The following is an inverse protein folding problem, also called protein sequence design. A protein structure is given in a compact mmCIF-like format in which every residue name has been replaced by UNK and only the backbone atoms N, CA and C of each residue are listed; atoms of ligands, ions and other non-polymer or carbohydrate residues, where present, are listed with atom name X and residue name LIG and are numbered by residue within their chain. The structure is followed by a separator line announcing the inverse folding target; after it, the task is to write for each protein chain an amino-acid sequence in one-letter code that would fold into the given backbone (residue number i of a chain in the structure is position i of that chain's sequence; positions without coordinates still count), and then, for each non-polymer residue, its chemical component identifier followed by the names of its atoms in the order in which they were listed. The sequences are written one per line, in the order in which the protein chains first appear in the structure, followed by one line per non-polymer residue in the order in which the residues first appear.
data_IF_286644957287
#
_entry.id   IF_286644957287
#
_cell.length_a   1.000
_cell.length_b   1.000
_cell.length_c   1.000
_cell.angle_alpha   90.00
_cell.angle_beta   90.00
_cell.angle_gamma   90.00
#
_symmetry.space_group_name_H-M   'P 1'
#
loop_
_entity.id
_entity.type
_entity.pdbx_description
1 polymer ?
#
# COMPACT_ATOMS: atom_id res chain seq x y z
N UNK A 1 4.17 -28.42 -18.23
CA UNK A 1 3.13 -27.83 -17.22
C UNK A 1 4.03 -26.59 -16.49
N UNK A 2 3.85 -25.36 -17.27
CA UNK A 2 4.69 -24.09 -16.82
C UNK A 2 4.42 -23.32 -16.05
N UNK A 3 4.03 -23.88 -14.70
CA UNK A 3 3.64 -23.23 -13.43
C UNK A 3 4.44 -21.80 -13.37
N UNK A 4 3.67 -21.05 -13.70
CA UNK A 4 3.92 -20.05 -12.77
C UNK A 4 4.18 -19.87 -11.59
N UNK A 5 5.30 -20.27 -10.58
CA UNK A 5 5.17 -19.90 -9.37
C UNK A 5 4.64 -18.57 -8.78
N UNK A 6 3.29 -18.63 -8.10
CA UNK A 6 3.38 -17.40 -7.17
C UNK A 6 4.40 -17.00 -6.41
N UNK A 7 5.52 -16.41 -6.65
CA UNK A 7 6.78 -15.87 -5.85
C UNK A 7 5.89 -14.56 -5.24
N UNK A 8 6.68 -14.05 -4.03
CA UNK A 8 6.06 -12.84 -2.90
C UNK A 8 6.67 -11.66 -3.89
N UNK A 9 7.67 -11.28 -4.05
CA UNK A 9 8.18 -10.35 -4.94
C UNK A 9 7.89 -10.51 -6.00
N UNK A 10 7.19 -11.20 -6.59
CA UNK A 10 6.45 -10.84 -8.18
C UNK A 10 4.97 -10.00 -7.75
N UNK A 11 4.35 -10.94 -6.69
CA UNK A 11 2.93 -10.26 -6.15
C UNK A 11 3.12 -9.34 -5.78
N UNK A 12 4.22 -9.10 -4.94
CA UNK A 12 4.25 -7.54 -4.38
C UNK A 12 4.58 -6.53 -5.33
N UNK A 13 5.03 -6.70 -6.59
CA UNK A 13 5.32 -5.89 -7.64
C UNK A 13 3.95 -5.29 -8.29
N UNK A 14 3.41 -6.41 -8.84
CA UNK A 14 1.99 -6.01 -9.59
C UNK A 14 0.97 -5.52 -8.63
N UNK A 15 0.60 -6.14 -7.90
CA UNK A 15 -0.17 -5.43 -6.75
C UNK A 15 0.18 -4.14 -6.23
N UNK A 16 1.28 -3.83 -5.66
CA UNK A 16 1.55 -2.69 -5.35
C UNK A 16 1.59 -1.35 -6.31
N UNK A 17 1.90 -2.03 -7.78
CA UNK A 17 1.80 -1.39 -8.77
C UNK A 17 0.72 -0.82 -9.28
N UNK A 18 -0.20 -1.82 -9.48
CA UNK A 18 -1.82 -1.52 -9.72
C UNK A 18 -2.49 -0.90 -8.66
N UNK A 19 -2.15 -0.97 -6.87
CA UNK A 19 -2.75 -0.42 -6.10
C UNK A 19 -2.35 1.05 -6.00
N UNK A 20 -1.13 1.16 -6.83
CA UNK A 20 -0.62 2.95 -6.54
C UNK A 20 -1.63 3.41 -7.51
N UNK A 21 -0.91 2.86 -9.18
CA UNK A 21 -1.56 3.67 -10.49
C UNK A 21 -3.48 3.78 -10.82
N UNK A 22 -4.43 2.64 -9.99
CA UNK A 22 -5.75 2.66 -9.86
C UNK A 22 -6.57 4.08 -9.01
N UNK A 23 -5.68 4.22 -7.61
CA UNK A 23 -6.06 5.30 -6.90
C UNK A 23 -5.55 6.47 -8.07
N UNK A 24 -4.42 6.75 -8.27
CA UNK A 24 -3.60 8.04 -9.08
C UNK A 24 -4.41 8.57 -9.95
N UNK A 25 -5.25 7.41 -10.84
CA UNK A 25 -6.35 7.99 -12.04
C UNK A 25 -7.40 8.94 -11.38
N UNK A 26 -7.54 8.49 -10.29
CA UNK A 26 -8.74 9.11 -9.88
C UNK A 26 -8.12 11.02 -9.95
N UNK A 27 -7.18 10.79 -9.81
CA UNK A 27 -6.32 12.30 -10.14
C UNK A 27 -6.79 13.21 -11.53
N UNK A 28 -7.26 12.42 -12.28
CA UNK A 28 -7.71 13.19 -13.88
C UNK A 28 -9.36 12.53 -13.97
N UNK A 29 -10.06 12.19 -12.98
CA UNK A 29 -11.41 11.98 -12.85
C UNK A 29 -12.22 12.92 -12.00
N UNK A 30 -11.32 12.92 -10.48
CA UNK A 30 -12.03 14.08 -10.00
C UNK A 30 -11.11 14.11 -8.49
N UNK A 31 -9.79 15.02 -9.24
CA UNK A 31 -8.81 15.36 -8.04
C UNK A 31 -9.29 15.54 -6.45
N UNK A 32 -8.47 15.32 -5.31
CA UNK A 32 -9.22 14.93 -3.96
C UNK A 32 -8.94 16.47 -3.65
N UNK A 33 -8.48 17.51 -3.86
CA UNK A 33 -8.11 18.73 -3.69
C UNK A 33 -9.19 19.88 -4.75
N UNK A 34 -10.98 19.37 -5.18
CA UNK A 34 -11.89 19.26 -5.90
C UNK A 34 -12.82 18.92 -4.80
N UNK A 35 -12.96 18.05 -3.90
CA UNK A 35 -13.72 17.96 -2.57
C UNK A 35 -13.83 19.18 -1.79
N UNK A 36 -15.24 19.50 -0.88
CA UNK A 36 -15.45 20.39 -0.35
C UNK A 36 -14.59 20.09 1.11
N UNK A 37 -14.83 21.45 1.53
CA UNK A 37 -13.94 21.26 3.13
C UNK A 37 -14.70 20.27 4.36
N UNK A 38 -14.17 19.51 4.93
CA UNK A 38 -15.48 18.96 6.05
C UNK A 38 -16.16 19.95 7.02
N UNK A 39 -16.08 20.65 6.65
CA UNK A 39 -17.08 21.82 7.16
C UNK A 39 -17.74 22.45 6.55
N UNK A 40 -17.88 22.11 5.11
CA UNK A 40 -18.67 22.85 4.44
C UNK A 40 -20.34 22.13 4.55
N UNK A 41 -21.28 23.17 4.63
CA UNK A 41 -22.35 22.87 5.25
C UNK A 41 -23.22 21.97 4.90
N UNK A 42 -23.90 21.21 5.24
CA UNK A 42 -24.61 19.51 5.32
C UNK A 42 -25.29 19.97 4.02
N UNK A 43 -25.98 20.71 3.43
CA UNK A 43 -27.27 21.55 2.30
C UNK A 43 -26.16 21.25 0.97
N UNK A 44 -24.76 22.14 1.30
CA UNK A 44 -23.56 22.29 0.03
C UNK A 44 -23.12 20.91 -0.38
N UNK A 45 -22.88 20.29 0.67
CA UNK A 45 -22.15 18.75 0.65
C UNK A 45 -23.25 18.06 -0.13
N UNK A 46 -24.14 18.02 0.21
CA UNK A 46 -25.38 16.58 -0.46
C UNK A 46 -25.57 17.43 -1.90
N UNK A 47 -25.61 18.48 -1.93
CA UNK A 47 -25.74 19.41 -3.39
C UNK A 47 -24.22 18.85 -4.11
N UNK A 48 -23.02 18.92 -3.69
CA UNK A 48 -22.24 18.86 -4.62
C UNK A 48 -22.28 17.63 -4.51
N UNK A 49 -22.32 16.35 -4.03
CA UNK A 49 -22.19 14.89 -4.21
C UNK A 49 -23.82 14.85 -5.27
N UNK A 50 -24.68 15.15 -5.52
CA UNK A 50 -25.42 14.96 -6.39
C UNK A 50 -25.12 15.29 -7.72
N UNK A 51 -24.55 16.70 -7.89
CA UNK A 51 -23.41 17.25 -9.09
C UNK A 51 -22.63 16.79 -9.42
N UNK A 52 -21.99 15.98 -8.94
CA UNK A 52 -20.90 15.55 -9.27
C UNK A 52 -20.52 13.64 -9.17
N UNK A 53 -22.26 12.89 -9.28
CA UNK A 53 -22.20 11.50 -8.52
C UNK A 53 -21.79 10.78 -9.58
N UNK A 54 -21.74 10.97 -10.81
CA UNK A 54 -21.01 9.53 -11.75
C UNK A 54 -19.30 9.82 -11.44
N UNK A 55 -18.72 11.03 -11.62
CA UNK A 55 -17.15 10.81 -11.57
C UNK A 55 -16.74 10.78 -9.83
N UNK A 56 -17.55 10.76 -8.99
CA UNK A 56 -17.37 10.58 -8.02
C UNK A 56 -17.51 8.95 -7.46
N UNK A 57 -18.69 8.08 -8.15
CA UNK A 57 -18.65 7.26 -8.30
C UNK A 57 -17.62 6.14 -8.46
N UNK A 58 -17.15 6.75 -9.93
CA UNK A 58 -15.97 6.43 -10.54
C UNK A 58 -14.70 6.50 -9.26
N UNK A 59 -14.31 7.56 -9.35
CA UNK A 59 -13.45 7.74 -7.78
C UNK A 59 -13.66 6.75 -6.96
N UNK A 60 -14.84 6.45 -6.14
CA UNK A 60 -14.30 5.62 -5.09
C UNK A 60 -14.48 3.85 -5.63
N UNK A 61 -15.13 3.51 -6.83
CA UNK A 61 -14.53 2.85 -7.35
C UNK A 61 -13.14 2.25 -7.58
N UNK A 62 -12.53 3.24 -8.54
CA UNK A 62 -11.05 3.01 -8.48
C UNK A 62 -10.17 3.03 -7.35
N UNK A 63 -10.49 4.12 -6.09
CA UNK A 63 -9.89 4.06 -4.92
C UNK A 63 -10.02 2.43 -3.75
N UNK A 64 -11.36 2.07 -4.10
CA UNK A 64 -11.96 0.60 -3.44
C UNK A 64 -11.20 -0.36 -4.10
N UNK A 65 -10.93 -0.78 -5.43
CA UNK A 65 -10.21 -1.75 -6.08
C UNK A 65 -8.61 -1.32 -5.46
N UNK A 66 -8.09 -0.40 -6.20
CA UNK A 66 -7.09 -0.16 -5.66
C UNK A 66 -6.33 -0.34 -4.42
N UNK A 67 -7.19 0.36 -3.16
CA UNK A 67 -6.62 -0.23 -2.07
C UNK A 67 -6.58 -1.41 -1.15
N UNK A 68 -8.01 -2.41 -2.56
CA UNK A 68 -8.09 -3.64 -1.99
C UNK A 68 -6.98 -4.65 -2.22
N UNK A 69 -6.38 -4.06 -3.42
CA UNK A 69 -4.92 -4.50 -4.03
C UNK A 69 -4.03 -4.66 -2.59
N UNK A 70 -4.14 -3.61 -1.70
CA UNK A 70 -3.22 -3.65 -1.27
C UNK A 70 -3.10 -4.56 0.04
N UNK A 71 -4.34 -5.33 -0.04
CA UNK A 71 -4.14 -6.41 1.40
C UNK A 71 -3.22 -7.95 0.75
N UNK A 72 -2.94 -7.72 -1.01
CA UNK A 72 -1.87 -8.67 -1.57
C UNK A 72 -0.54 -8.38 -1.83
N UNK A 73 -0.65 -6.89 -2.04
CA UNK A 73 1.05 -6.46 -1.75
C UNK A 73 1.07 -6.56 -0.11
N UNK A 74 0.40 -6.21 1.03
CA UNK A 74 0.76 -6.27 2.02
C UNK A 74 0.84 -8.04 2.29
N UNK A 75 0.48 -8.99 1.82
CA UNK A 75 0.28 -10.45 2.06
C UNK A 75 1.83 -11.08 1.71
N UNK A 76 1.92 -10.39 0.59
CA UNK A 76 3.34 -10.76 -0.26
C UNK A 76 4.36 -9.87 0.73
N UNK A 77 4.45 -8.73 0.56
CA UNK A 77 5.68 -7.75 1.54
C UNK A 77 5.80 -8.64 2.99
N UNK A 78 4.80 -8.97 3.54
CA UNK A 78 4.80 -10.19 5.12
C UNK A 78 5.32 -10.97 4.77
N UNK A 79 5.19 -12.18 3.98
CA UNK A 79 5.55 -13.29 3.71
C UNK A 79 7.22 -13.07 3.39
N UNK A 80 7.60 -12.39 2.29
CA UNK A 80 8.62 -11.81 2.12
C UNK A 80 9.64 -11.52 2.78
N UNK A 81 9.01 -10.78 4.01
CA UNK A 81 9.90 -10.03 5.45
C UNK A 81 9.89 -11.26 6.12
N UNK A 82 9.08 -12.27 6.28
CA UNK A 82 8.88 -13.64 7.05
C UNK A 82 10.09 -14.75 6.68
N UNK A 83 10.18 -15.03 5.43
CA UNK A 83 11.34 -15.41 5.25
C UNK A 83 12.53 -14.71 5.42
N UNK A 84 13.20 -14.06 5.48
CA UNK A 84 14.13 -13.02 5.85
C UNK A 84 14.62 -12.70 6.92
N UNK A 85 13.70 -12.58 8.22
CA UNK A 85 13.96 -12.45 9.32
C UNK A 85 13.94 -13.47 9.96
N UNK A 86 14.88 -13.69 11.57
CA UNK A 86 14.94 -14.31 12.16
C UNK A 86 13.39 -15.11 12.57
N UNK A 87 13.19 -16.41 12.91
CA UNK A 87 11.84 -17.40 12.87
C UNK A 87 10.63 -16.70 14.28
N UNK A 88 11.70 -16.07 15.41
CA UNK A 88 11.20 -16.15 16.50
C UNK A 88 10.95 -13.92 16.83
N UNK A 89 11.05 -13.78 15.52
CA UNK A 89 11.01 -11.74 15.19
C UNK A 89 9.52 -11.31 15.41
N UNK A 90 9.00 -10.65 16.05
CA UNK A 90 6.97 -10.40 15.25
C UNK A 90 7.24 -8.80 14.84
N UNK A 91 8.30 -8.53 14.05
CA UNK A 91 8.75 -7.65 12.57
C UNK A 91 7.13 -8.08 12.10
N UNK A 92 7.50 -8.82 11.37
CA UNK A 92 6.58 -9.55 9.93
C UNK A 92 5.33 -9.16 10.53
N UNK A 93 4.83 -9.96 11.96
CA UNK A 93 3.32 -9.93 12.37
C UNK A 93 3.33 -8.40 12.54
N UNK A 94 3.94 -7.66 13.32
CA UNK A 94 3.49 -6.57 13.50
C UNK A 94 3.26 -5.55 12.41
N UNK A 95 4.01 -5.62 11.20
CA UNK A 95 4.05 -5.61 9.88
C UNK A 95 2.29 -5.77 9.49
N UNK A 96 1.99 -6.82 9.49
CA UNK A 96 0.72 -7.64 8.68
C UNK A 96 -0.04 -6.86 9.65
N UNK A 97 -0.17 -6.91 10.67
CA UNK A 97 -1.61 -6.12 11.75
C UNK A 97 -1.50 -4.76 11.64
N UNK A 98 -0.31 -4.05 11.54
CA UNK A 98 -0.59 -2.46 11.17
C UNK A 98 -1.19 -2.37 10.15
N UNK A 99 -0.99 -3.28 9.00
CA UNK A 99 -1.23 -2.76 7.72
C UNK A 99 -2.66 -3.21 7.21
N UNK A 100 -3.05 -4.44 7.84
CA UNK A 100 -4.58 -4.92 7.75
C UNK A 100 -4.82 -3.56 8.44
N UNK A 101 -4.97 -3.07 9.67
CA UNK A 101 -5.26 -2.29 10.27
C UNK A 101 -5.92 -0.61 9.66
N UNK A 102 -4.80 -0.50 8.68
CA UNK A 102 -4.96 0.75 7.98
C UNK A 102 -5.57 0.69 6.39
N UNK A 103 -5.46 -0.86 5.87
CA UNK A 103 -6.53 -0.88 4.56
C UNK A 103 -7.70 -0.95 5.33
N UNK A 104 -8.08 -1.76 6.50
CA UNK A 104 -9.53 -1.78 7.00
C UNK A 104 -9.78 -0.82 7.29
N UNK A 105 -9.29 0.37 7.91
CA UNK A 105 -10.31 1.79 8.03
C UNK A 105 -9.86 2.60 6.57
N UNK A 106 -9.16 2.18 5.68
CA UNK A 106 -9.20 3.00 4.48
C UNK A 106 -10.62 2.93 3.69
N UNK A 107 -10.51 1.29 3.82
CA UNK A 107 -11.96 0.66 2.82
C UNK A 107 -13.00 0.86 3.79
N UNK A 108 -13.69 0.79 5.04
CA UNK A 108 -14.53 1.37 5.91
C UNK A 108 -14.73 2.98 5.74
N UNK A 109 -13.40 3.80 5.19
CA UNK A 109 -14.39 5.19 5.38
C UNK A 109 -14.51 4.86 3.45
N UNK A 110 -14.21 4.73 2.14
CA UNK A 110 -14.57 4.34 1.10
C UNK A 110 -15.99 4.00 1.70
N UNK A 111 -15.90 2.67 1.94
CA UNK A 111 -16.90 2.30 2.50
C UNK A 111 -18.55 3.67 2.52
N UNK A 112 -17.95 4.33 3.89
CA UNK A 112 -19.15 5.51 4.11
C UNK A 112 -18.90 6.69 3.19
N UNK A 113 -18.61 6.91 1.84
CA UNK A 113 -18.56 7.65 1.04
C UNK A 113 -19.63 6.80 -0.08
N UNK A 114 -19.49 5.47 -0.47
CA UNK A 114 -20.05 4.42 -1.29
C UNK A 114 -21.66 4.91 -0.95
N UNK A 115 -21.50 4.93 0.51
CA UNK A 115 -22.80 4.98 1.29
C UNK A 115 -23.46 6.40 0.89
N UNK A 116 -22.60 7.41 1.18
CA UNK A 116 -23.22 8.54 0.41
C UNK A 116 -23.35 8.95 -0.98
N UNK A 117 -23.02 7.78 -2.15
CA UNK A 117 -23.05 8.30 -3.10
C UNK A 117 -24.73 6.91 -3.58
N UNK A 118 -24.86 6.38 -2.98
CA UNK A 118 -25.44 4.99 -3.04
C UNK A 118 -27.26 5.46 -3.46
N UNK A 119 -27.45 6.12 -2.54
CA UNK A 119 -28.63 7.13 -2.72
C UNK A 119 -28.87 8.50 -2.47
N UNK A 120 -29.81 9.38 -2.70
CA UNK A 120 -30.07 10.56 -2.09
C UNK A 120 -30.10 10.18 -0.45
N UNK A 121 -29.44 11.58 -0.10
CA UNK A 121 -29.62 11.33 1.58
C UNK A 121 -30.05 12.48 1.93
N UNK A 122 -30.68 12.51 3.51
CA UNK A 122 -30.48 14.11 3.71
C UNK A 122 -29.33 14.65 3.65
N UNK A 123 -29.18 15.63 3.99
CA UNK A 123 -28.26 17.07 4.23
C UNK A 123 -27.37 16.53 5.42
N UNK A 124 -28.08 16.13 6.33
CA UNK A 124 -27.34 16.03 7.66
C UNK A 124 -26.72 14.44 7.49
N UNK A 125 -27.64 13.70 6.86
CA UNK A 125 -26.44 12.30 6.48
C UNK A 125 -25.70 12.28 5.63
N UNK A 126 -25.71 12.96 4.95
CA UNK A 126 -24.67 13.33 3.33
C UNK A 126 -23.53 14.01 4.73
N UNK A 127 -23.65 14.66 5.30
CA UNK A 127 -22.31 15.42 6.12
C UNK A 127 -21.70 14.34 6.87
N UNK A 128 -22.51 13.17 8.03
CA UNK A 128 -22.33 12.54 8.91
C UNK A 128 -21.50 11.25 8.11
N UNK A 129 -21.82 11.16 6.72
CA UNK A 129 -21.08 10.40 5.95
C UNK A 129 -19.60 10.50 5.48
N UNK A 130 -19.40 12.13 5.37
CA UNK A 130 -18.34 12.11 4.59
C UNK A 130 -17.10 12.93 5.61
N UNK A 131 -17.80 13.18 6.83
CA UNK A 131 -17.20 13.33 8.53
C UNK A 131 -16.42 11.69 8.18
N UNK A 132 -17.44 10.89 8.36
CA UNK A 132 -17.00 9.46 8.97
C UNK A 132 -16.02 9.42 7.85
N UNK A 133 -16.06 9.34 6.58
CA UNK A 133 -14.95 8.98 5.43
C UNK A 133 -13.50 9.73 5.75
N UNK A 134 -13.40 10.81 5.72
CA UNK A 134 -11.88 11.51 6.56
C UNK A 134 -11.49 11.23 7.81
N UNK A 135 -13.08 10.75 8.80
CA UNK A 135 -12.27 10.26 10.32
C UNK A 135 -11.75 9.24 10.33
N UNK A 136 -12.03 8.38 8.85
CA UNK A 136 -11.78 7.31 8.87
C UNK A 136 -10.47 6.64 8.11
N UNK A 137 -10.34 7.43 7.03
CA UNK A 137 -8.78 8.22 6.39
C UNK A 137 -7.34 8.65 7.45
N UNK A 138 -8.06 9.21 8.17
CA UNK A 138 -6.94 9.73 9.31
C UNK A 138 -6.42 8.50 10.13
N UNK A 139 -7.48 8.11 10.60
CA UNK A 139 -7.21 7.31 11.61
C UNK A 139 -6.59 5.90 10.91
N UNK A 140 -6.55 5.76 9.82
CA UNK A 140 -5.74 4.89 8.75
C UNK A 140 -4.01 5.13 9.10
N UNK A 141 -3.77 6.16 9.78
CA UNK A 141 -2.20 6.77 10.05
C UNK A 141 -1.81 6.00 10.70
N UNK A 142 -2.21 5.83 12.31
CA UNK A 142 -1.54 5.12 13.31
C UNK A 142 -1.54 3.46 13.13
N UNK A 143 -2.22 2.90 12.64
CA UNK A 143 -2.08 1.37 12.00
C UNK A 143 -1.02 1.47 11.02
N UNK A 144 -1.19 2.46 10.09
CA UNK A 144 0.10 2.25 8.88
C UNK A 144 1.41 2.64 10.04
N UNK A 145 1.64 3.55 10.87
CA UNK A 145 2.79 3.70 11.46
C UNK A 145 3.44 2.25 12.47
N UNK A 146 2.55 1.91 12.82
CA UNK A 146 3.21 0.51 12.89
C UNK A 146 3.51 -0.60 12.59
N UNK A 147 2.88 -0.65 11.00
CA UNK A 147 3.51 -1.52 9.67
C UNK A 147 4.52 -1.04 9.48
N UNK A 148 4.64 0.51 9.21
CA UNK A 148 6.00 0.85 8.91
C UNK A 148 7.36 1.07 9.74
N UNK A 149 7.31 1.23 10.65
CA UNK A 149 8.23 1.25 11.85
C UNK A 149 8.72 -0.20 11.89
N UNK A 150 7.78 -1.07 12.35
CA UNK A 150 7.97 -2.78 11.78
C UNK A 150 9.36 -3.01 10.49
N UNK A 151 8.32 -2.49 9.65
CA UNK A 151 9.29 -2.41 8.51
C UNK A 151 10.79 -2.15 8.04
N UNK A 152 10.53 -0.91 8.71
CA UNK A 152 11.87 0.29 8.80
C UNK A 152 13.20 -0.76 9.64
N UNK A 153 12.52 -1.01 10.76
CA UNK A 153 13.60 -1.88 11.58
C UNK A 153 13.70 -2.95 10.50
N UNK A 154 13.08 -4.08 10.07
CA UNK A 154 13.60 -5.39 9.48
C UNK A 154 14.26 -5.15 8.00
N UNK A 155 14.43 -4.01 7.41
CA UNK A 155 15.24 -3.26 6.59
C UNK A 155 16.56 -2.57 7.05
N UNK A 156 16.74 -2.27 8.04
CA UNK A 156 18.20 -1.84 8.27
C UNK A 156 18.68 -2.88 9.11
N UNK A 157 18.39 -3.79 9.69
CA UNK A 157 18.80 -4.73 10.40
C UNK A 157 18.88 -5.70 10.10
N UNK A 158 18.38 -5.64 9.12
CA UNK A 158 18.45 -7.13 8.09
C UNK A 158 18.63 -7.21 7.00
N UNK A 159 18.60 -5.80 6.34
CA UNK A 159 18.86 -5.54 4.93
C UNK A 159 18.33 -6.33 3.84
N UNK A 160 16.77 -6.74 4.51
CA UNK A 160 16.04 -7.30 3.73
C UNK A 160 15.26 -6.99 2.19
N UNK A 161 15.90 -5.23 1.74
CA UNK A 161 15.46 -4.58 1.00
C UNK A 161 16.60 -3.66 1.09
N UNK A 162 16.58 -2.65 -0.59
CA UNK A 162 17.75 -1.48 -0.73
C UNK A 162 17.03 -0.44 0.40
N UNK A 163 18.11 0.29 1.07
CA UNK A 163 17.60 1.27 1.85
C UNK A 163 16.63 2.54 1.70
N UNK A 164 16.76 2.94 0.06
CA UNK A 164 15.71 3.72 0.31
C UNK A 164 14.43 3.47 -0.03
N UNK A 165 14.00 1.94 0.41
CA UNK A 165 12.96 1.38 0.85
C UNK A 165 12.38 1.63 2.31
N UNK A 166 13.42 1.53 2.80
CA UNK A 166 13.76 2.13 4.53
C UNK A 166 13.42 3.49 4.68
N UNK A 167 13.96 4.06 3.44
CA UNK A 167 14.00 5.88 3.72
C UNK A 167 12.34 6.18 3.85
N UNK A 168 11.67 5.35 2.50
CA UNK A 168 10.64 5.98 1.95
C UNK A 168 9.52 5.36 3.00
N UNK A 169 9.30 4.23 3.88
CA UNK A 169 8.50 3.81 4.85
C UNK A 169 9.10 4.73 6.26
N UNK A 170 10.33 5.31 6.53
CA UNK A 170 10.48 6.23 7.60
C UNK A 170 9.38 7.15 7.51
N UNK A 171 10.03 8.32 6.49
CA UNK A 171 9.41 9.43 6.03
C UNK A 171 7.47 9.38 6.06
N UNK A 172 7.07 8.18 5.32
CA UNK A 172 5.79 8.04 5.64
C UNK A 172 5.38 7.72 7.04
N UNK A 173 5.95 6.72 7.35
CA UNK A 173 5.84 6.75 9.59
C UNK A 173 5.59 8.26 10.21
N UNK A 174 6.52 8.97 9.59
CA UNK A 174 6.53 10.15 10.73
C UNK A 174 5.40 11.30 10.41
N UNK A 175 5.53 11.29 8.95
CA UNK A 175 4.31 11.70 8.61
C UNK A 175 2.67 11.97 8.79
N UNK A 176 2.55 10.36 9.05
CA UNK A 176 1.34 9.96 9.37
C UNK A 176 0.83 10.18 10.66
N UNK A 177 1.27 10.06 11.92
CA UNK A 177 1.08 10.85 13.02
C UNK A 177 0.38 12.27 13.16
N UNK A 178 0.81 12.84 12.22
CA UNK A 178 0.30 14.80 11.79
C UNK A 178 -1.09 14.19 11.37
N UNK A 179 -1.45 13.44 10.94
CA UNK A 179 -3.25 13.21 10.05
C UNK A 179 -3.86 13.32 11.63
N UNK A 180 -3.42 13.04 12.57
CA UNK A 180 -4.30 13.10 14.02
C UNK A 180 -4.31 14.61 14.36
N UNK A 181 -3.64 15.50 13.45
CA UNK A 181 -3.63 17.21 14.17
C UNK A 181 -4.69 17.25 13.47
N UNK A 182 -5.39 16.70 12.28
CA UNK A 182 -6.36 17.11 11.59
C UNK A 182 -7.57 17.32 12.65
N UNK A 183 -7.47 16.45 13.16
CA UNK A 183 -8.84 16.21 14.21
C UNK A 183 -8.79 17.57 15.13
N UNK A 184 -7.90 17.75 15.77
CA UNK A 184 -7.24 19.39 16.18
C UNK A 184 -7.08 20.72 15.89
N UNK A 185 -6.95 20.64 14.28
CA UNK A 185 -6.67 21.96 13.81
C UNK A 185 -7.75 22.64 13.16
N UNK A 186 -8.27 23.43 13.49
CA UNK A 186 -9.89 24.14 13.21
C UNK A 186 -9.57 24.90 11.91
N UNK A 187 -8.30 24.53 10.77
CA UNK A 187 -8.47 24.94 9.68
C UNK A 187 -6.65 25.24 9.16
N UNK A 188 -6.68 25.77 7.88
CA UNK A 188 -4.90 25.68 7.78
C UNK A 188 -4.71 24.54 6.90
N UNK A 189 -3.13 24.70 6.86
CA UNK A 189 -2.51 23.56 5.96
C UNK A 189 -2.31 22.41 6.93
N UNK A 190 -2.80 22.28 7.86
CA UNK A 190 -2.74 21.01 8.44
C UNK A 190 -4.25 20.48 9.16
N UNK A 191 -5.22 21.20 8.51
CA UNK A 191 -6.64 20.71 8.71
C UNK A 191 -6.71 19.73 7.92
N UNK A 192 -8.35 18.94 8.06
CA UNK A 192 -8.63 17.85 7.27
C UNK A 192 -8.93 19.06 5.63
N UNK A 193 -9.13 20.08 5.71
CA UNK A 193 -9.18 20.75 4.68
C UNK A 193 -8.17 20.93 3.98
N UNK A 194 -7.10 21.02 4.16
CA UNK A 194 -5.93 21.43 4.10
C UNK A 194 -4.91 20.43 3.06
N UNK A 195 -4.00 21.18 2.76
CA UNK A 195 -2.49 20.00 1.95
C UNK A 195 -2.11 18.83 3.13
N UNK A 196 -2.31 18.68 4.28
CA UNK A 196 -2.48 17.56 5.12
C UNK A 196 -3.40 16.11 4.50
N UNK A 197 -4.50 15.88 3.67
CA UNK A 197 -5.20 15.27 2.95
C UNK A 197 -4.57 15.16 1.79
N UNK A 198 -3.69 15.49 1.07
CA UNK A 198 -3.14 15.43 -0.34
C UNK A 198 -1.94 15.24 0.08
N UNK A 199 -1.10 15.88 0.44
CA UNK A 199 0.73 15.32 0.75
C UNK A 199 1.11 14.11 1.61
N UNK A 200 0.27 13.73 2.79
CA UNK A 200 0.34 12.62 3.02
C UNK A 200 -0.10 11.30 2.51
N UNK A 201 -1.26 11.17 1.89
CA UNK A 201 -1.48 9.66 1.19
C UNK A 201 0.35 9.71 0.31
N UNK A 202 0.67 10.65 -0.61
CA UNK A 202 1.78 10.81 -1.00
C UNK A 202 2.62 9.66 -0.68
N UNK A 203 3.40 9.83 0.56
CA UNK A 203 4.20 9.25 1.15
C UNK A 203 3.60 7.64 1.26
N UNK A 204 2.63 7.53 1.59
CA UNK A 204 2.14 5.87 1.70
C UNK A 204 2.02 5.14 -0.08
N UNK A 205 1.80 5.85 -0.97
CA UNK A 205 1.64 5.70 -2.26
C UNK A 205 3.20 5.74 -2.81
N UNK A 206 4.13 6.72 -2.39
CA UNK A 206 5.73 6.55 -2.73
C UNK A 206 6.29 5.33 -1.75
N UNK A 207 5.82 4.78 -0.92
CA UNK A 207 6.49 3.66 -0.22
C UNK A 207 5.84 2.30 -0.63
N UNK A 208 4.33 2.53 -1.10
CA UNK A 208 3.66 1.10 -2.10
C UNK A 208 4.82 0.63 -3.24
N UNK A 209 5.07 2.09 -3.80
CA UNK A 209 5.55 1.70 -5.31
C UNK A 209 6.89 1.43 -4.97
N UNK A 210 7.51 2.43 -4.17
CA UNK A 210 8.95 2.11 -4.04
C UNK A 210 9.65 0.85 -3.67
N UNK A 211 8.66 0.15 -3.09
CA UNK A 211 9.25 -1.23 -2.49
C UNK A 211 8.51 -2.25 -3.28
N UNK A 212 7.28 -2.02 -4.05
CA UNK A 212 6.88 -3.01 -4.72
C UNK A 212 8.21 -2.58 -5.82
N UNK A 213 8.88 -1.80 -6.72
CA UNK A 213 9.98 -1.54 -7.24
C UNK A 213 11.37 -1.96 -6.94
N UNK A 214 11.39 -2.46 -5.63
CA UNK A 214 12.83 -2.94 -4.68
C UNK A 214 12.51 -3.96 -4.70
N UNK A 215 11.55 -4.76 -4.96
CA UNK A 215 11.31 -6.39 -5.01
C UNK A 215 11.91 -7.00 -6.36
N UNK A 216 12.89 -8.13 -5.70
CA UNK A 216 13.52 -8.99 -6.71
C UNK A 216 13.00 -9.87 -7.88
N UNK A 217 13.34 -9.65 -9.00
CA UNK A 217 12.99 -10.17 -10.27
C UNK A 217 13.65 -11.87 -10.63
N UNK A 218 12.66 -12.55 -10.96
CA UNK A 218 13.34 -13.63 -10.98
C UNK A 218 14.28 -13.66 -12.65
N UNK A 219 15.67 -13.58 -11.86
CA UNK A 219 17.02 -13.45 -12.60
C UNK A 219 18.25 -13.07 -11.83
N UNK A 220 17.55 -12.38 -10.88
CA UNK A 220 18.58 -11.37 -10.01
C UNK A 220 19.91 -12.10 -9.20
N UNK A 221 19.17 -13.49 -9.33
CA UNK A 221 20.16 -14.56 -8.47
C UNK A 221 20.88 -15.64 -9.14
N UNK A 222 21.73 -15.43 -10.82
CA UNK A 222 22.43 -15.67 -11.07
C UNK A 222 23.11 -14.79 -11.15
N UNK A 223 23.98 -15.38 -10.76
CA UNK A 223 26.02 -14.99 -10.37
C UNK A 223 26.43 -15.59 -11.75
N UNK A 224 27.23 -14.75 -12.82
CA UNK A 224 27.85 -14.53 -13.71
C UNK A 224 28.97 -15.81 -13.63
N UNK A 225 28.94 -17.15 -13.30
CA UNK A 225 29.93 -18.11 -13.03
C UNK A 225 29.70 -19.42 -13.12
N UNK A 226 28.23 -19.81 -13.69
CA UNK A 226 28.30 -21.16 -13.60
C UNK A 226 27.51 -22.26 -14.43
N UNK A 227 28.65 -21.98 -15.52
CA UNK A 227 28.57 -22.82 -17.25
C UNK A 227 29.14 -22.89 -18.18
N UNK A 228 30.04 -23.75 -17.29
CA UNK A 228 30.95 -24.21 -18.47
C UNK A 228 32.27 -24.74 -17.70
N UNK A 229 32.05 -26.08 -16.98
CA UNK A 229 32.93 -27.31 -16.86
C UNK A 229 32.66 -28.42 -16.18
N UNK A 230 31.54 -29.22 -16.69
CA UNK A 230 31.15 -30.72 -16.52
C UNK A 230 30.67 -31.20 -17.09
N UNK A 231 30.78 -31.57 -18.45
CA UNK A 231 30.87 -33.26 -19.03
C UNK A 231 31.98 -33.03 -20.17
N UNK A 232 33.18 -33.70 -19.60
CA UNK A 232 33.42 -34.52 -21.01
C UNK A 232 34.26 -35.60 -20.10
N UNK A 233 33.29 -36.86 -20.09
CA UNK A 233 33.77 -38.03 -19.21
C UNK A 233 34.90 -38.66 -20.46
N UNK A 234 36.12 -39.49 -20.09
CA UNK A 234 37.07 -39.56 -20.49
C UNK A 234 36.94 -41.24 -19.79
N UNK A 235 36.45 -41.99 -20.61
CA UNK A 235 36.67 -43.23 -19.54
C UNK A 235 37.82 -43.92 -19.02
N UNK A 236 37.39 -44.46 -17.90
CA UNK A 236 38.31 -45.43 -17.20
C UNK A 236 38.25 -46.92 -18.22
N UNK A 237 39.32 -47.48 -18.41
CA UNK A 237 39.48 -48.48 -18.92
C UNK A 237 39.70 -49.60 -18.16
N UNK A 238 39.14 -50.52 -18.48
CA UNK A 238 38.66 -51.98 -17.90
C UNK A 238 40.20 -53.04 -17.71
N UNK A 239 41.13 -53.29 -17.20
CA UNK A 239 42.00 -54.33 -17.67
C UNK A 239 41.81 -54.93 -17.28
N UNK A 240 41.82 -56.49 -17.68
CA UNK A 240 41.24 -57.64 -16.74
C UNK A 240 42.83 -58.59 -16.78
N UNK A 241 43.00 -59.26 -15.73
CA UNK A 241 44.33 -60.21 -15.31
C UNK A 241 43.70 -61.17 -15.73
N UNK A 242 44.07 -62.21 -17.18
CA UNK A 242 43.85 -63.66 -17.20
C UNK A 242 44.51 -64.49 -16.53
N UNK A 243 44.59 -65.59 -16.00
CA UNK A 243 44.61 -67.13 -15.33
C UNK A 243 45.59 -66.65 -14.74
#
# INVERSE_FOLDING_TARGET
MIGTSWDAPRVARWSGVLGVVLPAITLLVYPIWSFPGTRTQSVDVARWAAAHHDRLVLTMALNTVGVTLWFVFGAAVWTYLRDRVPMKSILPTCFAAGFIGCVTLLLSGFTAFDLLLYRRRSADAAALLYDLTFGLLAMSGMPLVVALGAFVVAVYARQTLPSYAGHLALAAAVVHPVLLLTFVFRGGPLSLEGYAITAMPAFLFAWILGTALAMPRAGDGAAPGAASAQRRGSGVRITAPGR
#
